data_IF_563526124924
#
_entry.id   IF_563526124924
#
_cell.length_a   1.000
_cell.length_b   1.000
_cell.length_c   1.000
_cell.angle_alpha   90.00
_cell.angle_beta   90.00
_cell.angle_gamma   90.00
#
_symmetry.space_group_name_H-M   'P 1'
#
loop_
_entity.id
_entity.type
_entity.pdbx_description
1 polymer ?
#
# COMPACT_ATOMS: atom_id res chain seq x y z
N UNK A 1 12.75 5.52 15.13
CA UNK A 1 11.31 4.53 15.23
C UNK A 1 11.95 3.05 14.12
N UNK A 2 11.31 1.76 14.81
CA UNK A 2 11.55 0.52 14.00
C UNK A 2 10.18 -0.01 13.54
N UNK A 3 9.87 -0.75 12.92
CA UNK A 3 8.65 -1.73 11.80
C UNK A 3 8.63 -2.11 12.94
N UNK A 4 6.98 -2.59 12.92
CA UNK A 4 6.00 -3.10 14.20
C UNK A 4 5.86 -4.11 13.42
N UNK A 5 6.10 -5.19 13.72
CA UNK A 5 5.17 -6.59 13.34
C UNK A 5 4.06 -7.21 14.01
N UNK A 6 3.40 -7.47 13.33
CA UNK A 6 1.87 -7.74 13.52
C UNK A 6 1.23 -9.31 12.93
N UNK A 7 2.08 -9.98 13.84
CA UNK A 7 1.85 -11.55 12.90
C UNK A 7 3.00 -11.86 11.76
N UNK A 8 2.12 -11.79 11.03
CA UNK A 8 2.51 -12.30 9.55
C UNK A 8 3.05 -11.02 8.57
N UNK A 9 2.35 -10.04 9.19
CA UNK A 9 2.83 -8.39 8.62
C UNK A 9 3.70 -7.53 8.97
N UNK A 10 4.59 -6.88 8.23
CA UNK A 10 5.63 -5.82 8.69
C UNK A 10 4.84 -4.59 8.87
N UNK A 11 4.39 -3.71 10.10
CA UNK A 11 3.75 -2.66 9.72
C UNK A 11 4.77 -1.66 9.82
N UNK A 12 5.47 -0.75 8.33
CA UNK A 12 6.13 0.65 8.54
C UNK A 12 5.36 1.46 8.80
N UNK A 13 6.15 2.25 9.95
CA UNK A 13 4.61 3.63 9.98
C UNK A 13 4.77 4.23 8.69
N UNK A 14 4.11 5.46 8.81
CA UNK A 14 3.88 6.70 7.92
C UNK A 14 5.02 7.50 7.45
N UNK A 15 5.73 7.72 8.44
CA UNK A 15 6.44 8.71 8.75
C UNK A 15 8.12 7.93 7.80
N UNK A 16 8.16 6.51 7.73
CA UNK A 16 9.08 6.08 6.64
C UNK A 16 8.91 6.31 4.77
N UNK A 17 7.73 6.84 4.96
CA UNK A 17 7.55 7.10 3.66
C UNK A 17 7.25 8.40 3.26
N UNK A 18 7.28 9.39 4.66
CA UNK A 18 7.61 10.75 4.05
C UNK A 18 9.24 11.23 4.47
N UNK A 19 9.83 10.42 4.53
CA UNK A 19 11.53 10.92 4.78
C UNK A 19 12.23 9.99 3.81
N UNK A 20 12.51 10.04 2.84
CA UNK A 20 13.69 9.53 2.22
C UNK A 20 14.68 8.69 2.57
N UNK A 21 15.57 9.30 4.00
CA UNK A 21 16.16 8.42 4.71
C UNK A 21 16.06 7.29 5.75
N UNK A 22 14.53 7.10 5.27
CA UNK A 22 14.24 5.71 5.74
C UNK A 22 13.48 4.33 4.85
N UNK A 23 14.00 4.79 3.33
CA UNK A 23 13.80 3.62 2.44
C UNK A 23 15.04 2.78 1.95
N UNK A 24 15.84 3.11 2.57
CA UNK A 24 17.00 1.50 2.96
C UNK A 24 16.20 0.76 3.89
N UNK A 25 15.64 1.18 4.63
CA UNK A 25 14.79 0.24 5.77
C UNK A 25 13.81 -0.46 5.58
N UNK A 26 12.88 0.43 4.66
CA UNK A 26 11.66 -0.67 3.91
C UNK A 26 11.95 -1.15 3.06
N UNK A 27 13.05 -0.88 2.32
CA UNK A 27 13.69 -2.08 1.32
C UNK A 27 14.14 -3.14 1.45
N UNK A 28 14.78 -2.85 2.59
CA UNK A 28 15.68 -4.09 3.67
C UNK A 28 14.96 -5.13 4.19
N UNK A 29 14.36 -4.46 4.66
CA UNK A 29 12.89 -5.15 5.56
C UNK A 29 12.09 -5.65 4.31
N UNK A 30 11.58 -5.10 3.06
CA UNK A 30 10.68 -6.12 2.51
C UNK A 30 11.55 -7.04 1.98
N UNK A 31 13.04 -7.28 2.03
CA UNK A 31 13.53 -8.69 1.02
C UNK A 31 13.00 -10.15 2.07
N UNK A 32 12.44 -9.93 2.91
CA UNK A 32 12.62 -10.98 3.99
C UNK A 32 10.75 -11.64 3.52
N UNK A 33 9.82 -10.37 3.23
CA UNK A 33 8.73 -10.67 2.46
C UNK A 33 8.37 -11.28 1.29
N UNK A 34 6.78 -11.86 1.59
CA UNK A 34 6.90 -12.29 0.08
C UNK A 34 6.44 -11.78 -0.99
N UNK A 35 6.05 -10.50 -0.19
CA UNK A 35 5.08 -9.01 -1.00
C UNK A 35 5.14 -7.74 -0.07
N UNK A 36 4.94 -6.99 -0.68
CA UNK A 36 5.02 -5.50 -0.30
C UNK A 36 3.65 -5.00 -0.94
N UNK A 37 2.68 -4.28 0.32
CA UNK A 37 1.08 -3.97 0.26
C UNK A 37 1.51 -2.20 -0.13
N UNK A 38 1.10 -1.81 -0.90
CA UNK A 38 1.54 -0.21 -1.02
C UNK A 38 -0.44 0.63 -0.57
N UNK A 39 -0.75 0.52 0.45
CA UNK A 39 -2.24 1.43 0.92
C UNK A 39 -2.20 2.91 0.49
N UNK A 40 -3.09 2.97 -0.11
CA UNK A 40 -3.67 4.41 -0.57
C UNK A 40 -4.96 4.43 -0.30
N UNK A 41 -5.01 5.66 0.56
CA UNK A 41 -6.26 6.30 1.12
C UNK A 41 -7.16 7.06 0.26
N UNK A 42 -8.43 6.75 -0.18
CA UNK A 42 -9.12 7.22 -0.98
C UNK A 42 -9.70 8.07 -0.92
N UNK A 43 -9.83 8.70 0.53
CA UNK A 43 -9.78 10.54 0.39
C UNK A 43 -9.27 11.49 0.51
N UNK A 44 -7.52 10.95 0.84
CA UNK A 44 -6.79 11.31 0.51
C UNK A 44 -6.44 12.13 -0.97
N UNK A 45 -6.30 13.63 -0.58
CA UNK A 45 -6.05 14.45 -2.20
C UNK A 45 -4.60 14.28 -2.45
N UNK A 46 -3.43 13.51 -1.99
CA UNK A 46 -2.18 13.73 -2.33
C UNK A 46 -1.92 11.91 -1.69
N UNK A 47 -0.49 12.02 -2.52
CA UNK A 47 -0.38 10.46 -2.19
C UNK A 47 1.64 10.50 -1.28
N UNK A 48 1.78 9.85 -0.62
CA UNK A 48 3.57 9.56 -0.05
C UNK A 48 4.19 8.86 -0.70
N UNK A 49 3.76 7.71 -2.14
CA UNK A 49 4.22 7.47 -2.47
C UNK A 49 4.88 7.98 -4.49
N UNK A 50 5.99 8.32 -4.17
CA UNK A 50 7.32 9.09 -5.42
C UNK A 50 6.61 7.92 -6.45
N UNK A 51 6.82 8.62 -7.49
CA UNK A 51 6.16 8.04 -9.26
C UNK A 51 7.32 6.46 -9.31
N UNK A 52 7.03 5.67 -9.48
CA UNK A 52 7.72 4.66 -9.77
C UNK A 52 8.32 3.77 -8.44
N UNK A 53 7.60 4.38 -7.03
CA UNK A 53 8.44 3.60 -5.89
C UNK A 53 8.51 2.12 -6.15
N UNK A 54 7.10 1.16 -6.43
CA UNK A 54 7.03 0.00 -6.89
C UNK A 54 8.47 -0.66 -7.30
N UNK A 55 9.10 0.37 -8.07
CA UNK A 55 10.44 -0.32 -8.60
C UNK A 55 11.77 -0.97 -8.12
N UNK A 56 11.54 -0.10 -6.89
CA UNK A 56 12.60 -0.09 -5.13
C UNK A 56 12.34 -1.38 -4.90
N UNK A 57 11.32 -1.88 -5.40
CA UNK A 57 11.06 -3.59 -4.65
C UNK A 57 11.72 -4.32 -5.28
N UNK A 58 12.11 -5.83 -5.30
CA UNK A 58 12.60 -6.97 -5.76
C UNK A 58 11.03 -7.75 -5.35
N UNK A 59 10.42 -7.50 -4.90
CA UNK A 59 9.14 -8.48 -4.36
C UNK A 59 7.84 -7.97 -4.87
N UNK A 60 6.98 -9.21 -4.96
CA UNK A 60 5.54 -8.99 -5.88
C UNK A 60 5.05 -7.40 -4.60
N UNK A 61 4.50 -6.73 -5.75
CA UNK A 61 3.68 -5.23 -4.99
C UNK A 61 2.41 -5.40 -5.66
N UNK A 62 1.55 -5.34 -4.32
CA UNK A 62 -0.16 -5.25 -4.51
C UNK A 62 -0.34 -3.74 -4.03
N UNK A 63 -1.07 -3.18 -4.73
CA UNK A 63 -1.44 -1.74 -4.35
C UNK A 63 -3.04 -1.95 -3.88
N UNK A 64 -3.21 -1.75 -2.58
CA UNK A 64 -4.59 -1.87 -2.24
C UNK A 64 -5.06 -0.07 -1.91
N UNK A 65 -6.71 0.25 -1.73
CA UNK A 65 -7.54 1.05 -1.90
C UNK A 65 -7.70 0.96 -0.40
N UNK A 66 -7.87 1.92 0.53
CA UNK A 66 -8.95 1.95 1.76
C UNK A 66 -9.06 3.05 1.72
N UNK A 67 -10.47 2.72 2.97
CA UNK A 67 -11.62 4.19 3.07
C UNK A 67 -12.85 4.04 1.69
N UNK A 68 -12.77 3.19 0.95
CA UNK A 68 -13.86 3.63 -0.16
C UNK A 68 -14.99 3.37 0.06
N UNK A 69 -15.98 3.14 1.30
CA UNK A 69 -16.81 3.59 2.04
C UNK A 69 -16.67 4.86 2.12
N UNK A 70 -16.38 6.37 2.35
CA UNK A 70 -16.51 6.98 2.45
C UNK A 70 -17.22 8.06 1.50
N UNK A 71 -18.06 9.32 2.06
CA UNK A 71 -18.96 9.65 1.11
C UNK A 71 -17.33 10.53 -0.04
N UNK A 72 -16.45 10.84 0.50
CA UNK A 72 -15.74 12.05 -0.31
C UNK A 72 -14.60 10.65 -0.53
N UNK A 73 -14.81 9.66 -0.73
CA UNK A 73 -14.02 8.80 -1.77
C UNK A 73 -13.55 9.36 -2.94
N UNK A 74 -12.22 9.19 -3.46
CA UNK A 74 -11.69 9.55 -5.08
C UNK A 74 -11.30 8.08 -5.46
N UNK A 75 -12.06 7.01 -5.22
CA UNK A 75 -11.02 5.83 -5.77
C UNK A 75 -10.56 5.60 -7.06
N UNK A 76 -11.25 6.59 -8.33
CA UNK A 76 -10.04 6.59 -9.23
C UNK A 76 -8.89 7.53 -8.97
N UNK A 77 -8.81 8.39 -7.97
CA UNK A 77 -7.86 9.22 -7.86
C UNK A 77 -6.84 8.69 -7.53
N UNK A 78 -7.05 8.07 -5.96
CA UNK A 78 -6.12 6.81 -5.08
C UNK A 78 -5.46 5.55 -6.20
N UNK A 79 -6.58 4.84 -7.35
CA UNK A 79 -6.05 4.18 -8.10
C UNK A 79 -4.92 4.81 -9.24
N UNK A 80 -5.17 5.88 -9.82
CA UNK A 80 -3.66 6.80 -10.16
C UNK A 80 -2.68 7.23 -9.39
N UNK A 81 -2.98 7.21 -8.70
CA UNK A 81 -1.72 7.43 -7.47
C UNK A 81 -0.84 6.27 -7.41
N UNK A 82 -1.34 4.68 -7.06
CA UNK A 82 -0.96 3.96 -6.91
C UNK A 82 -0.78 3.32 -8.42
N UNK A 83 -0.93 2.86 -9.36
CA UNK A 83 -0.89 3.14 -10.60
C UNK A 83 0.78 4.05 -11.27
N UNK A 84 0.91 5.57 -11.03
CA UNK A 84 1.73 6.19 -11.15
C UNK A 84 3.04 5.94 -10.11
N UNK A 85 2.21 5.29 -8.88
CA UNK A 85 3.91 4.67 -7.84
C UNK A 85 4.31 3.38 -8.84
N UNK A 86 3.48 2.89 -9.60
CA UNK A 86 4.25 1.86 -10.49
C UNK A 86 3.83 0.32 -9.95
N UNK A 87 2.19 0.34 -8.86
CA UNK A 87 1.71 -0.52 -8.61
C UNK A 87 0.93 -1.44 -10.01
N UNK A 88 0.94 -2.74 -10.67
CA UNK A 88 0.44 -3.51 -11.23
C UNK A 88 -0.74 -3.88 -11.15
N UNK A 89 -0.84 -4.44 -9.85
CA UNK A 89 -2.23 -5.13 -9.08
C UNK A 89 -2.63 -4.35 -8.12
N UNK A 90 -4.10 -3.90 -7.95
CA UNK A 90 -4.75 -2.41 -7.51
C UNK A 90 -6.40 -3.40 -7.32
N UNK A 91 -6.22 -3.73 -5.42
CA UNK A 91 -7.42 -3.73 -4.86
C UNK A 91 -8.15 -2.83 -4.24
N UNK A 92 -9.20 -2.66 -4.40
CA UNK A 92 -10.11 -1.86 -3.46
C UNK A 92 -10.80 -2.47 -2.51
N UNK A 93 -10.71 -1.84 -1.02
CA UNK A 93 -11.93 -2.85 -0.52
C UNK A 93 -12.61 -1.65 0.43
N UNK A 94 -13.60 -1.86 0.17
CA UNK A 94 -14.59 -1.37 1.13
C UNK A 94 -14.96 -2.15 2.51
N UNK A 95 -14.80 -1.30 3.82
CA UNK A 95 -15.16 -2.06 4.91
C UNK A 95 -16.73 -2.12 5.91
N UNK A 96 -17.25 -1.60 5.37
CA UNK A 96 -19.02 -1.70 5.12
C UNK A 96 -19.50 -2.41 4.54
N UNK A 97 -19.20 -2.48 3.10
CA UNK A 97 -19.86 -3.61 1.95
C UNK A 97 -19.46 -5.18 2.30
N UNK A 98 -17.51 -5.13 2.79
CA UNK A 98 -16.81 -6.33 2.73
C UNK A 98 -16.22 -6.55 1.42
N UNK A 99 -16.46 -5.51 0.43
CA UNK A 99 -16.39 -5.77 -1.28
C UNK A 99 -15.03 -5.32 -1.30
N UNK A 100 -14.56 -6.63 -1.92
CA UNK A 100 -12.77 -6.88 -2.44
C UNK A 100 -11.94 -7.28 -1.01
N UNK A 101 -12.25 -8.08 0.42
CA UNK A 101 -11.91 -8.60 0.95
C UNK A 101 -11.49 -9.86 0.61
N UNK A 102 -12.01 -10.25 0.20
CA UNK A 102 -11.87 -12.12 -0.07
C UNK A 102 -10.85 -11.87 -1.21
N UNK A 103 -10.60 -10.89 -2.24
CA UNK A 103 -10.32 -10.67 -3.58
C UNK A 103 -8.54 -10.78 -2.18
N UNK A 104 -8.70 -9.66 -1.70
CA UNK A 104 -7.40 -9.29 -1.06
C UNK A 104 -7.13 -10.68 0.06
N UNK A 105 -7.72 -11.38 0.68
CA UNK A 105 -7.28 -11.78 1.11
C UNK A 105 -6.68 -13.54 0.34
N UNK A 106 -7.51 -14.01 -0.48
CA UNK A 106 -7.03 -14.61 -1.99
C UNK A 106 -5.24 -14.37 -2.44
N UNK A 107 -4.96 -13.03 -2.28
CA UNK A 107 -3.96 -12.42 -2.97
C UNK A 107 -3.00 -12.65 -1.95
N UNK A 108 -2.97 -12.73 -0.78
CA UNK A 108 -2.22 -12.19 0.14
C UNK A 108 -1.66 -13.95 0.85
N UNK A 109 -2.64 -14.60 0.88
CA UNK A 109 -2.63 -16.03 1.71
C UNK A 109 -2.43 -16.95 0.42
#
# INVERSE_FOLDING_TARGET
MAPEFCGPFINTPGEFLENRRFYPAIITTSADCDMVLMVQDATRISSLFPPQFATLFTRRVLGVISRAEAPENQVERAKRFLQNAGAKEIVCWNTETGDGLEVLKSLIF
#
